data_IF_220635884823
#
_entry.id   IF_220635884823
#
_cell.length_a   1.000
_cell.length_b   1.000
_cell.length_c   1.000
_cell.angle_alpha   90.00
_cell.angle_beta   90.00
_cell.angle_gamma   90.00
#
_symmetry.space_group_name_H-M   'P 1'
#
loop_
_entity.id
_entity.type
_entity.pdbx_description
1 polymer ?
#
# COMPACT_ATOMS: atom_id res chain seq x y z
N UNK A 1 -21.32 -1.59 -3.50
CA UNK A 1 -20.11 -2.40 -3.80
C UNK A 1 -19.90 -2.87 -2.31
N UNK A 2 -19.90 -3.98 -2.53
CA UNK A 2 -19.65 -4.77 -0.93
C UNK A 2 -18.16 -5.05 -0.84
N UNK A 3 -17.30 -5.00 0.60
CA UNK A 3 -16.62 -5.28 0.71
C UNK A 3 -15.53 -6.35 0.19
N UNK A 4 -16.02 -7.67 0.31
CA UNK A 4 -15.76 -8.79 -0.13
C UNK A 4 -15.50 -8.77 -1.48
N UNK A 5 -16.58 -8.24 -2.43
CA UNK A 5 -16.04 -7.91 -3.64
C UNK A 5 -14.89 -7.15 -4.17
N UNK A 6 -14.46 -6.36 -3.27
CA UNK A 6 -12.93 -5.30 -3.40
C UNK A 6 -11.43 -6.31 -3.52
N UNK A 7 -12.28 -7.57 -2.94
CA UNK A 7 -10.61 -8.27 -2.82
C UNK A 7 -9.82 -8.52 -3.64
N UNK A 8 -8.72 -8.34 -4.03
CA UNK A 8 -7.51 -8.58 -4.73
C UNK A 8 -6.67 -9.99 -4.30
N UNK A 9 -7.00 -10.95 -4.90
CA UNK A 9 -6.16 -11.67 -4.84
C UNK A 9 -5.53 -12.45 -5.78
N UNK A 10 -3.89 -11.91 -5.25
CA UNK A 10 -2.83 -11.82 -6.13
C UNK A 10 -1.68 -12.24 -5.29
N UNK A 11 -1.10 -12.87 -6.05
CA UNK A 11 0.30 -13.53 -5.57
C UNK A 11 1.63 -12.94 -5.59
N UNK A 12 2.04 -12.09 -4.93
CA UNK A 12 3.28 -11.59 -4.89
C UNK A 12 4.46 -11.51 -4.19
N UNK A 13 5.49 -11.50 -5.11
CA UNK A 13 6.78 -11.88 -4.83
C UNK A 13 7.29 -13.54 -5.24
N UNK A 14 8.00 -13.71 -4.69
CA UNK A 14 7.59 -15.41 -4.14
C UNK A 14 7.58 -15.90 -2.48
N UNK A 15 7.45 -17.34 -2.67
CA UNK A 15 7.31 -17.84 -1.13
C UNK A 15 8.44 -17.29 0.04
N UNK A 16 9.85 -17.38 -0.88
CA UNK A 16 10.80 -16.78 0.28
C UNK A 16 10.72 -15.57 0.00
N UNK A 17 10.30 -14.58 -0.78
CA UNK A 17 10.40 -13.26 -0.56
C UNK A 17 9.23 -12.68 -1.28
N UNK A 18 8.40 -12.79 -0.27
CA UNK A 18 7.17 -12.17 -0.85
C UNK A 18 6.91 -10.23 -0.59
N UNK A 19 7.17 -9.74 -1.93
CA UNK A 19 7.87 -8.21 -1.71
C UNK A 19 7.55 -8.21 -3.63
N UNK A 20 6.35 -7.03 -3.86
CA UNK A 20 6.63 -7.05 -5.10
C UNK A 20 6.90 -5.78 -5.20
N UNK A 21 7.54 -4.88 -6.38
CA UNK A 21 7.77 -3.43 -6.78
C UNK A 21 6.78 -3.39 -8.25
N UNK A 22 5.76 -2.34 -7.90
CA UNK A 22 5.46 -1.58 -9.26
C UNK A 22 5.68 -0.54 -9.34
N UNK A 23 6.10 -0.19 -10.48
CA UNK A 23 6.54 1.47 -11.44
C UNK A 23 5.16 1.28 -12.27
N UNK A 24 4.56 2.71 -11.76
CA UNK A 24 3.30 2.62 -12.61
C UNK A 24 3.74 4.27 -13.34
N UNK A 25 3.42 4.29 -14.18
CA UNK A 25 3.15 5.45 -15.35
C UNK A 25 2.11 5.27 -16.19
N UNK A 26 1.37 6.63 -16.80
CA UNK A 26 0.46 6.81 -17.96
C UNK A 26 -0.28 5.43 -18.61
N UNK A 27 0.98 4.99 -18.99
CA UNK A 27 1.21 3.57 -20.09
C UNK A 27 1.10 2.20 -19.40
N UNK A 28 1.09 2.13 -18.02
CA UNK A 28 0.77 1.23 -17.06
C UNK A 28 -0.53 0.76 -17.40
N UNK A 29 -1.02 -0.89 -17.40
CA UNK A 29 -2.54 -1.19 -17.07
C UNK A 29 -2.72 -0.45 -15.42
N UNK A 30 -3.98 -0.57 -15.20
CA UNK A 30 -4.04 0.15 -13.57
C UNK A 30 -3.59 1.42 -13.51
N UNK A 31 -3.35 1.83 -14.18
CA UNK A 31 -2.20 3.35 -14.41
C UNK A 31 -3.73 4.08 -12.74
N UNK A 32 -5.09 4.36 -13.20
CA UNK A 32 -6.00 4.39 -12.43
C UNK A 32 -6.23 3.69 -11.17
N UNK A 33 -6.06 3.57 -10.36
CA UNK A 33 -6.32 2.27 -9.00
C UNK A 33 -7.79 1.77 -8.88
N UNK A 34 -8.32 1.23 -9.10
CA UNK A 34 -9.84 0.72 -8.64
C UNK A 34 -9.44 0.50 -7.36
N UNK A 35 -10.86 1.15 -6.62
CA UNK A 35 -10.72 0.45 -4.98
C UNK A 35 -10.52 -0.81 -5.28
N UNK A 36 -9.81 -1.39 -4.41
CA UNK A 36 -9.47 -2.70 -3.99
C UNK A 36 -8.77 -2.73 -2.32
N UNK A 37 -8.96 -3.99 -1.60
CA UNK A 37 -8.00 -4.42 -0.64
C UNK A 37 -7.55 -5.91 -1.07
N UNK A 38 -6.20 -5.74 0.35
CA UNK A 38 -5.30 -7.31 0.15
C UNK A 38 -5.24 -7.37 1.29
N UNK A 39 -3.97 -8.48 1.57
CA UNK A 39 -4.07 -8.70 2.55
C UNK A 39 -2.63 -8.58 2.99
N UNK A 40 -1.96 -7.81 2.20
CA UNK A 40 -0.29 -7.65 2.35
C UNK A 40 -0.19 -6.21 3.18
N UNK A 41 0.73 -5.39 3.03
CA UNK A 41 1.24 -3.96 3.23
C UNK A 41 1.29 -3.41 2.00
N UNK A 42 1.15 -2.40 2.35
CA UNK A 42 1.61 -1.57 0.84
C UNK A 42 2.22 0.22 1.30
N UNK A 43 3.20 0.67 0.81
CA UNK A 43 3.58 1.83 0.62
C UNK A 43 3.90 2.35 -0.43
N UNK A 44 3.22 3.66 -0.74
CA UNK A 44 3.01 3.83 -2.09
C UNK A 44 3.77 5.09 -1.97
N UNK A 45 4.80 5.88 -2.99
CA UNK A 45 5.66 6.96 -2.89
C UNK A 45 5.34 7.96 -4.33
N UNK A 46 4.82 8.57 -4.66
CA UNK A 46 4.55 9.49 -5.89
C UNK A 46 6.08 10.01 -6.21
N UNK A 47 6.06 10.15 -7.43
CA UNK A 47 7.55 10.36 -8.12
C UNK A 47 7.35 11.33 -8.87
N UNK A 48 6.23 11.51 -9.22
CA UNK A 48 5.96 13.20 -9.89
C UNK A 48 4.36 12.96 -10.19
N UNK A 49 4.20 14.44 -10.60
CA UNK A 49 2.78 14.56 -10.27
C UNK A 49 1.84 14.65 -9.11
N UNK A 50 0.92 14.22 -9.05
CA UNK A 50 -0.02 14.03 -7.96
C UNK A 50 -1.02 13.12 -7.76
N UNK A 51 -2.24 12.33 -7.10
CA UNK A 51 -2.34 11.29 -6.90
C UNK A 51 -3.45 11.79 -5.63
N UNK A 52 -4.71 11.23 -6.21
CA UNK A 52 -5.92 11.54 -5.47
C UNK A 52 -5.76 10.28 -4.63
N UNK A 53 -5.42 9.90 -3.38
CA UNK A 53 -5.82 8.48 -2.96
C UNK A 53 -7.23 8.79 -2.03
N UNK A 54 -8.35 7.70 -2.23
CA UNK A 54 -9.22 7.24 -1.33
C UNK A 54 -8.47 6.25 -0.42
N UNK A 55 -8.31 6.60 1.33
CA UNK A 55 -7.81 5.49 2.61
C UNK A 55 -8.57 5.18 2.87
N UNK A 56 -9.19 4.07 3.15
CA UNK A 56 -10.17 3.85 4.48
C UNK A 56 -11.51 5.13 4.54
N UNK A 57 -11.81 4.98 3.25
CA UNK A 57 -13.36 6.12 3.77
C UNK A 57 -12.90 7.53 3.56
N UNK A 58 -11.81 8.16 3.17
CA UNK A 58 -11.04 9.36 3.53
C UNK A 58 -10.80 9.57 2.08
N UNK A 59 -10.54 10.52 1.86
CA UNK A 59 -9.83 11.60 0.05
C UNK A 59 -8.48 12.57 0.64
N UNK A 60 -7.74 12.39 0.36
CA UNK A 60 -6.29 12.48 0.38
C UNK A 60 -5.75 13.41 -0.69
N UNK A 61 -5.07 14.02 -1.34
CA UNK A 61 -4.27 15.06 -2.17
C UNK A 61 -2.67 14.39 -2.17
N UNK A 62 -1.65 13.29 -2.95
CA UNK A 62 -0.34 13.23 -2.38
C UNK A 62 0.02 13.69 -3.59
N UNK A 63 1.20 14.41 -3.24
CA UNK A 63 2.31 15.21 -4.20
C UNK A 63 3.45 14.63 -4.53
N UNK A 64 4.46 14.81 -5.45
CA UNK A 64 5.38 14.50 -5.50
C UNK A 64 6.52 14.42 -4.11
N UNK A 65 6.75 13.65 -3.89
CA UNK A 65 8.06 13.00 -2.78
C UNK A 65 6.69 12.72 -1.20
N UNK A 66 5.56 12.64 -1.56
CA UNK A 66 4.62 11.88 -0.34
C UNK A 66 4.44 10.89 -0.67
N UNK A 67 4.23 10.00 0.61
CA UNK A 67 4.12 8.51 0.58
C UNK A 67 2.49 8.00 1.40
N UNK A 68 1.62 6.71 0.97
CA UNK A 68 0.78 6.52 1.72
C UNK A 68 1.31 5.46 1.93
N UNK A 69 1.12 4.84 3.46
CA UNK A 69 1.43 3.42 4.47
C UNK A 69 -0.59 3.13 4.34
N UNK A 70 -0.64 1.63 3.43
CA UNK A 70 -1.60 1.17 3.73
C UNK A 70 -1.65 -0.21 4.16
N UNK A 71 -2.63 -0.31 5.46
CA UNK A 71 -2.23 -1.44 6.41
C UNK A 71 -3.26 -3.27 5.62
N UNK A 72 -3.21 -3.77 6.10
CA UNK A 72 -3.66 -5.39 5.75
C UNK A 72 -4.98 -5.02 5.89
N UNK A 73 -6.08 -5.23 4.89
CA UNK A 73 -7.60 -5.53 4.93
C UNK A 73 -7.90 -4.25 4.64
N UNK A 74 -7.46 -2.96 4.53
CA UNK A 74 -7.92 -1.46 4.27
C UNK A 74 -8.00 -1.23 2.13
N UNK A 75 -9.29 -0.60 2.39
CA UNK A 75 -9.71 -0.64 1.03
C UNK A 75 -9.04 0.71 0.61
N UNK A 76 -8.40 1.07 -0.78
CA UNK A 76 -7.91 1.84 -0.81
C UNK A 76 -7.70 1.76 -2.94
N UNK A 77 -7.48 2.89 -3.12
CA UNK A 77 -7.75 3.34 -4.63
C UNK A 77 -7.30 4.95 -4.78
N UNK A 78 -7.21 5.11 -6.34
CA UNK A 78 -6.67 6.68 -6.60
C UNK A 78 -7.07 6.95 -8.09
N UNK A 79 -7.23 8.56 -8.20
CA UNK A 79 -6.90 8.81 -9.49
C UNK A 79 -5.44 9.94 -9.58
N UNK A 80 -4.66 9.22 -10.36
CA UNK A 80 -3.68 9.78 -10.84
C UNK A 80 -3.70 10.73 -11.84
N UNK A 81 -2.99 12.18 -11.68
CA UNK A 81 -2.93 13.32 -12.83
C UNK A 81 -1.26 13.76 -12.83
N UNK A 82 -0.81 13.10 -14.20
CA UNK A 82 0.68 13.43 -14.91
C UNK A 82 1.39 12.82 -13.51
N UNK A 83 1.29 10.85 -13.57
CA UNK A 83 1.78 10.97 -12.31
C UNK A 83 2.43 9.77 -12.71
N UNK A 84 3.80 9.44 -12.12
CA UNK A 84 4.40 8.44 -11.78
C UNK A 84 4.48 8.35 -10.43
N UNK A 85 4.31 6.78 -9.89
CA UNK A 85 4.34 6.28 -8.67
C UNK A 85 4.88 4.91 -8.65
N UNK A 86 5.01 4.73 -7.21
CA UNK A 86 5.54 3.13 -6.79
C UNK A 86 4.87 2.98 -6.21
N UNK A 87 4.48 1.32 -6.07
CA UNK A 87 4.14 0.55 -5.18
C UNK A 87 5.06 -0.32 -4.42
N UNK A 88 5.47 -0.91 -3.08
CA UNK A 88 6.04 -1.90 -2.68
C UNK A 88 4.61 -2.79 -2.07
N UNK A 89 4.28 -3.48 -2.54
CA UNK A 89 3.09 -4.78 -1.30
C UNK A 89 4.28 -6.01 -0.92
N UNK A 90 3.49 -6.46 0.28
CA UNK A 90 4.67 -7.32 1.13
C UNK A 90 3.78 -7.57 2.01
N UNK A 91 4.29 -8.66 2.57
CA UNK A 91 3.72 -10.02 3.67
C UNK A 91 4.78 -10.12 4.59
N UNK A 92 4.29 -9.04 5.68
CA UNK A 92 5.83 -9.43 6.72
C UNK A 92 5.17 -10.29 7.95
N UNK A 93 4.60 -11.67 7.62
CA UNK A 93 3.95 -12.76 8.47
C UNK A 93 5.63 -13.74 8.27
N UNK A 94 5.46 -14.19 6.72
CA UNK A 94 6.96 -14.77 6.11
C UNK A 94 8.11 -14.08 6.27
N UNK A 95 8.15 -12.41 5.76
CA UNK A 95 9.42 -11.97 6.05
C UNK A 95 10.24 -12.06 7.61
N UNK A 96 9.36 -12.01 8.45
CA UNK A 96 9.71 -12.22 9.82
C UNK A 96 10.03 -13.88 10.08
N UNK A 97 9.30 -14.76 9.56
CA UNK A 97 9.77 -16.34 10.21
C UNK A 97 10.78 -16.72 10.81
N UNK A 98 11.56 -15.97 10.51
CA UNK A 98 13.35 -16.63 11.30
C UNK A 98 13.38 -15.38 12.58
N UNK A 99 12.72 -14.50 12.94
CA UNK A 99 13.37 -13.32 13.44
C UNK A 99 11.98 -13.53 14.84
N UNK A 100 11.96 -14.11 15.57
CA UNK A 100 10.91 -14.07 16.52
C UNK A 100 10.44 -13.01 16.82
N UNK A 101 12.12 -12.01 17.66
CA UNK A 101 11.60 -10.67 18.03
C UNK A 101 10.77 -9.77 17.48
N UNK A 102 12.08 -9.76 16.08
CA UNK A 102 11.70 -8.57 15.37
C UNK A 102 9.99 -8.55 14.98
N UNK A 103 9.35 -10.11 14.42
CA UNK A 103 8.12 -10.38 14.73
C UNK A 103 6.98 -9.83 15.54
N UNK A 104 7.89 -9.99 16.85
CA UNK A 104 6.89 -9.25 18.12
C UNK A 104 6.83 -7.69 18.12
N UNK A 105 7.97 -7.38 17.63
CA UNK A 105 8.41 -5.56 17.67
C UNK A 105 7.08 -4.99 16.25
N UNK A 106 7.51 -5.72 15.37
CA UNK A 106 6.58 -5.80 14.35
C UNK A 106 5.42 -5.58 14.88
N UNK A 107 4.79 -6.72 14.82
CA UNK A 107 3.48 -6.73 15.33
C UNK A 107 2.69 -6.11 16.86
N UNK A 108 3.24 -5.38 17.55
CA UNK A 108 3.20 -4.92 18.26
C UNK A 108 3.15 -3.54 18.10
N UNK A 109 3.62 -2.94 16.62
CA UNK A 109 3.89 -1.24 16.18
C UNK A 109 2.95 -1.45 15.57
N UNK A 110 2.23 -2.36 14.32
CA UNK A 110 1.66 -2.25 13.99
C UNK A 110 0.18 -2.55 14.10
N UNK A 111 0.00 -3.17 15.66
CA UNK A 111 -1.27 -2.85 16.28
C UNK A 111 -1.11 -1.85 16.85
N UNK A 112 -0.42 -1.03 17.14
CA UNK A 112 -0.38 0.44 18.00
C UNK A 112 -0.88 1.17 17.22
N UNK A 113 -2.51 2.04 17.20
CA UNK A 113 -3.08 3.37 16.20
C UNK A 113 -2.38 4.64 16.79
N UNK A 114 -1.83 4.60 17.72
CA UNK A 114 -1.46 6.02 18.00
C UNK A 114 -0.12 6.56 18.02
N UNK A 115 0.78 5.91 17.21
CA UNK A 115 1.88 5.74 16.84
C UNK A 115 2.27 6.27 15.27
N UNK A 116 1.25 5.97 14.38
CA UNK A 116 0.61 5.54 12.79
C UNK A 116 0.13 6.47 12.11
N UNK A 117 0.84 7.53 11.30
CA UNK A 117 0.28 8.16 10.40
C UNK A 117 0.60 7.58 8.67
N UNK A 118 -0.99 7.12 8.21
CA UNK A 118 -1.09 6.29 7.44
C UNK A 118 -0.40 7.36 6.02
N UNK A 119 -0.86 8.66 6.31
CA UNK A 119 -0.10 9.51 4.91
C UNK A 119 0.92 10.76 5.55
N UNK A 120 1.94 10.40 4.94
CA UNK A 120 3.36 11.16 4.81
C UNK A 120 3.83 12.31 3.97
N UNK A 121 3.79 13.32 3.85
CA UNK A 121 3.65 14.57 3.46
C UNK A 121 5.44 14.85 3.71
N UNK A 122 6.06 15.25 2.56
CA UNK A 122 7.00 15.77 1.95
C UNK A 122 7.25 17.13 3.05
#
# INVERSE_FOLDING_TARGET
>A
MNYSELYENKKRGSFDFPIELYYVDENTPRYQMPLHWHLEYELITILQGSFEIYLDGEISTLHQGDCAWIGDGVVHGGTPVNCIYECVVFDLGPLLHDTPVCKRSATEFLASKNGFTSILKK
#
